data_IF_239122374889
#
_entry.id   IF_239122374889
#
_cell.length_a   1.000
_cell.length_b   1.000
_cell.length_c   1.000
_cell.angle_alpha   90.00
_cell.angle_beta   90.00
_cell.angle_gamma   90.00
#
_symmetry.space_group_name_H-M   'P 1'
#
loop_
_entity.id
_entity.type
_entity.pdbx_description
1 polymer ?
#
# COMPACT_ATOMS: atom_id res chain seq x y z
N UNK A 1 11.56 19.88 -28.97
CA UNK A 1 11.69 20.24 -27.47
C UNK A 1 10.31 20.47 -26.82
N UNK A 2 9.41 19.09 -27.50
CA UNK A 2 8.36 19.18 -26.83
C UNK A 2 7.54 17.95 -25.62
N UNK A 3 9.05 16.83 -26.10
CA UNK A 3 8.66 15.58 -25.96
C UNK A 3 9.28 15.27 -24.22
N UNK A 4 10.04 16.50 -24.01
CA UNK A 4 11.34 15.90 -22.48
C UNK A 4 9.90 16.65 -21.38
N UNK A 5 9.04 17.62 -21.97
CA UNK A 5 8.31 17.81 -21.16
C UNK A 5 7.24 17.14 -20.17
N UNK A 6 6.52 16.32 -21.28
CA UNK A 6 5.95 15.46 -21.64
C UNK A 6 6.13 14.17 -20.06
N UNK A 7 7.59 13.49 -20.66
CA UNK A 7 8.22 12.85 -19.71
C UNK A 7 8.75 13.20 -18.11
N UNK A 8 8.72 14.47 -17.72
CA UNK A 8 8.60 14.92 -16.05
C UNK A 8 7.66 14.97 -15.70
N UNK A 9 6.30 15.15 -16.56
CA UNK A 9 4.73 15.08 -15.88
C UNK A 9 4.60 13.62 -15.75
N UNK A 10 5.11 12.87 -16.68
CA UNK A 10 4.51 11.16 -16.43
C UNK A 10 5.19 10.55 -14.66
N UNK A 11 6.44 11.11 -14.18
CA UNK A 11 6.97 10.36 -13.27
C UNK A 11 5.93 11.24 -11.77
N UNK A 12 5.28 12.16 -12.42
CA UNK A 12 4.48 12.79 -11.21
C UNK A 12 2.49 11.95 -11.55
N UNK A 13 2.67 11.38 -12.21
CA UNK A 13 1.74 10.79 -13.08
C UNK A 13 1.62 9.98 -11.80
N UNK A 14 0.29 9.53 -10.98
CA UNK A 14 0.11 8.59 -9.68
C UNK A 14 -0.09 7.40 -10.97
N UNK A 15 0.33 6.25 -10.68
CA UNK A 15 0.68 4.86 -11.12
C UNK A 15 -0.57 4.23 -10.65
N UNK A 16 -1.60 3.76 -11.82
CA UNK A 16 -2.84 3.48 -11.02
C UNK A 16 -2.89 2.32 -10.27
N UNK A 17 -1.82 2.41 -9.67
CA UNK A 17 -1.93 0.93 -8.43
C UNK A 17 -2.52 0.61 -7.37
N UNK A 18 -3.42 -0.37 -7.62
CA UNK A 18 -4.77 -0.81 -6.79
C UNK A 18 -4.62 -1.40 -5.89
N UNK A 19 -4.66 -0.64 -4.85
CA UNK A 19 -4.50 -1.07 -3.60
C UNK A 19 -5.30 -1.99 -3.33
N UNK A 20 -4.74 -2.92 -2.24
CA UNK A 20 -5.52 -4.35 -1.91
C UNK A 20 -6.94 -3.19 -0.88
N UNK A 21 -8.27 -3.43 -1.39
CA UNK A 21 -9.33 -3.33 -0.15
C UNK A 21 -9.03 -4.38 0.78
N UNK A 22 -9.46 -3.62 2.11
CA UNK A 22 -9.56 -3.94 3.04
C UNK A 22 -11.14 -4.34 3.67
N UNK A 23 -12.21 -2.95 3.26
CA UNK A 23 -13.09 -2.73 3.26
C UNK A 23 -13.85 -3.41 1.66
N UNK A 24 -14.96 -4.12 2.13
CA UNK A 24 -15.58 -4.12 0.86
C UNK A 24 -17.08 -3.12 0.84
N UNK A 25 -17.39 -3.20 -0.24
CA UNK A 25 -18.84 -2.19 -0.68
C UNK A 25 -18.38 -0.65 -0.33
N UNK A 26 -17.13 -0.37 -1.04
CA UNK A 26 -17.21 0.86 -1.39
C UNK A 26 -17.64 1.75 -2.59
N UNK A 27 -17.96 3.01 -2.66
CA UNK A 27 -18.79 3.42 -4.02
C UNK A 27 -17.52 3.69 -4.88
N UNK A 28 -17.89 4.18 -6.12
CA UNK A 28 -17.26 4.58 -6.75
C UNK A 28 -16.70 6.02 -6.90
N UNK A 29 -17.43 6.46 -5.62
CA UNK A 29 -17.00 7.78 -6.04
C UNK A 29 -15.86 7.77 -4.39
N UNK A 30 -16.06 6.93 -3.48
CA UNK A 30 -15.11 6.35 -2.59
C UNK A 30 -13.47 6.11 -2.96
N UNK A 31 -14.31 5.07 -3.87
CA UNK A 31 -12.28 4.40 -4.44
C UNK A 31 -11.71 5.57 -4.97
N UNK A 32 -12.61 6.37 -6.03
CA UNK A 32 -12.20 7.72 -7.06
C UNK A 32 -11.63 8.93 -5.63
N UNK A 33 -11.67 8.64 -4.80
CA UNK A 33 -11.62 9.78 -3.57
C UNK A 33 -10.61 9.29 -2.92
N UNK A 34 -9.56 8.11 -2.95
CA UNK A 34 -8.91 7.56 -1.98
C UNK A 34 -7.39 7.97 -1.98
N UNK A 35 -6.49 8.46 -0.83
CA UNK A 35 -5.73 8.84 -0.96
C UNK A 35 -4.68 8.22 -0.03
N UNK A 36 -3.14 8.12 -0.11
CA UNK A 36 -2.37 7.66 0.71
C UNK A 36 -2.14 8.86 1.74
N UNK A 37 -2.39 7.80 3.19
CA UNK A 37 -2.41 8.46 4.25
C UNK A 37 -1.32 8.45 5.13
N UNK A 38 -0.41 7.33 4.93
CA UNK A 38 0.49 6.73 5.80
C UNK A 38 1.59 5.75 4.93
N UNK A 39 2.83 5.17 5.44
CA UNK A 39 3.57 4.31 5.18
C UNK A 39 3.61 3.03 6.79
N UNK A 40 3.21 1.86 6.50
CA UNK A 40 3.82 0.97 7.54
C UNK A 40 5.24 0.09 6.95
N UNK A 41 5.78 -0.63 7.88
CA UNK A 41 6.83 -1.53 7.93
C UNK A 41 6.27 -2.70 8.20
N UNK A 42 6.42 -4.12 8.11
CA UNK A 42 6.67 -5.38 8.89
C UNK A 42 7.99 -5.89 8.69
N UNK A 43 8.89 -6.17 9.77
CA UNK A 43 10.05 -6.56 9.64
C UNK A 43 10.42 -8.01 9.77
N UNK A 44 9.31 -8.54 10.33
CA UNK A 44 9.27 -10.33 10.46
C UNK A 44 7.78 -10.88 9.85
N UNK A 45 8.23 -11.51 8.93
CA UNK A 45 7.32 -12.44 8.57
C UNK A 45 7.75 -14.16 7.85
N UNK A 46 7.50 -15.24 8.25
CA UNK A 46 7.92 -16.03 7.47
C UNK A 46 7.34 -16.19 6.62
N UNK A 47 6.54 -15.92 5.92
CA UNK A 47 5.92 -16.40 4.66
C UNK A 47 5.03 -14.62 4.17
N UNK A 48 4.84 -14.94 2.89
CA UNK A 48 4.22 -13.71 1.82
C UNK A 48 2.63 -13.69 2.76
N UNK A 49 1.98 -14.66 2.96
CA UNK A 49 0.80 -15.07 3.87
C UNK A 49 0.82 -14.14 5.19
N UNK A 50 1.72 -14.54 5.88
CA UNK A 50 1.92 -13.79 7.19
C UNK A 50 2.24 -12.24 6.88
N UNK A 51 3.39 -11.97 6.01
CA UNK A 51 3.04 -10.54 5.61
C UNK A 51 2.06 -10.07 5.53
N UNK A 52 0.84 -10.35 4.68
CA UNK A 52 -0.29 -10.05 3.93
C UNK A 52 -0.56 -9.52 5.51
N UNK A 53 -1.02 -10.54 6.23
CA UNK A 53 -2.12 -10.80 7.40
C UNK A 53 -1.79 -9.68 8.01
N UNK A 54 -0.46 -9.49 8.51
CA UNK A 54 0.23 -8.25 9.54
C UNK A 54 -0.28 -7.10 8.89
N UNK A 55 -0.42 -6.66 7.70
CA UNK A 55 -0.12 -5.34 6.68
C UNK A 55 -1.91 -5.20 6.80
N UNK A 56 -2.90 -6.27 6.67
CA UNK A 56 -4.27 -6.22 7.12
C UNK A 56 -4.60 -5.57 8.25
N UNK A 57 -3.85 -6.25 9.64
CA UNK A 57 -4.11 -5.94 10.49
C UNK A 57 -3.72 -4.09 11.08
N UNK A 58 -2.49 -4.26 10.78
CA UNK A 58 -2.09 -2.27 10.64
C UNK A 58 -2.69 -1.82 9.95
N UNK A 59 -2.92 -2.22 8.96
CA UNK A 59 -4.44 -1.18 7.59
C UNK A 59 -5.43 -1.29 8.85
N UNK A 60 -5.94 -2.13 9.51
CA UNK A 60 -7.39 -2.01 10.19
C UNK A 60 -7.01 -1.27 11.37
N UNK A 61 -6.28 -1.51 12.16
CA UNK A 61 -5.33 -0.83 13.24
C UNK A 61 -5.22 1.07 13.19
N UNK A 62 -4.77 1.47 11.83
CA UNK A 62 -4.96 2.37 11.34
C UNK A 62 -6.05 3.15 10.81
N UNK A 63 -7.20 2.19 10.79
CA UNK A 63 -8.72 2.78 10.05
C UNK A 63 -8.41 3.07 8.41
N UNK A 64 -7.50 2.42 8.12
CA UNK A 64 -7.41 2.75 6.13
C UNK A 64 -8.27 1.82 5.91
N UNK A 65 -8.61 2.03 4.66
CA UNK A 65 -9.56 1.34 3.41
C UNK A 65 -9.01 0.37 2.94
N UNK A 66 -7.84 0.35 2.54
CA UNK A 66 -6.46 -0.39 2.01
C UNK A 66 -5.26 0.09 2.37
N UNK A 67 -4.47 -0.91 1.39
CA UNK A 67 -2.94 -0.54 1.49
C UNK A 67 -2.39 -1.48 0.45
N UNK A 68 -1.11 -0.71 -0.18
CA UNK A 68 -0.56 -1.49 -1.22
C UNK A 68 1.11 -1.49 -0.91
N UNK A 69 1.37 -3.00 -0.69
CA UNK A 69 2.87 -3.66 -0.55
C UNK A 69 3.78 -2.34 -1.58
N UNK A 70 4.54 -1.67 -1.09
CA UNK A 70 5.46 -1.33 -2.08
C UNK A 70 6.66 -1.64 -2.19
N UNK A 71 6.99 -2.50 -1.25
CA UNK A 71 8.12 -3.19 -0.88
C UNK A 71 8.24 -4.54 -0.25
N UNK A 72 9.16 -5.45 -0.99
CA UNK A 72 9.03 -6.93 0.04
C UNK A 72 10.79 -7.39 -0.49
N UNK A 73 11.38 -7.32 0.76
CA UNK A 73 12.62 -7.48 1.25
C UNK A 73 12.60 -9.58 1.84
N UNK A 74 13.12 -9.94 0.93
CA UNK A 74 13.28 -11.75 1.62
C UNK A 74 15.37 -10.95 2.03
N UNK A 75 15.08 -11.41 3.54
CA UNK A 75 16.48 -11.73 4.06
C UNK A 75 16.67 -13.30 4.69
N UNK A 76 17.65 -13.98 3.36
CA UNK A 76 18.26 -15.23 4.22
C UNK A 76 19.06 -14.84 5.21
N UNK A 77 18.45 -15.16 6.71
CA UNK A 77 18.62 -15.30 7.81
C UNK A 77 20.19 -15.94 8.02
N UNK A 78 21.41 -15.09 8.79
CA UNK A 78 22.89 -15.78 8.59
C UNK A 78 22.87 -16.96 9.21
N UNK A 79 21.95 -17.54 9.98
CA UNK A 79 22.27 -18.86 10.78
C UNK A 79 21.44 -19.70 11.23
N UNK A 80 19.79 -19.53 10.48
CA UNK A 80 18.95 -20.62 11.02
C UNK A 80 18.20 -21.23 10.07
N UNK A 81 18.32 -21.05 8.87
CA UNK A 81 17.16 -21.51 7.49
C UNK A 81 16.35 -21.19 7.54
N UNK A 82 15.80 -20.09 8.49
CA UNK A 82 14.26 -19.45 8.53
C UNK A 82 14.58 -18.47 7.17
N UNK A 83 13.46 -18.84 6.38
CA UNK A 83 13.70 -17.26 5.62
C UNK A 83 12.16 -16.25 6.27
N UNK A 84 13.02 -14.84 6.34
CA UNK A 84 12.56 -13.58 6.93
C UNK A 84 12.43 -12.69 5.77
N UNK A 85 10.83 -12.72 6.01
CA UNK A 85 10.58 -11.36 4.88
C UNK A 85 10.09 -10.13 6.04
N UNK A 86 11.05 -9.00 5.21
CA UNK A 86 10.29 -7.51 5.64
C UNK A 86 9.69 -6.79 4.53
N UNK A 87 8.72 -5.96 4.99
CA UNK A 87 8.04 -5.53 3.77
C UNK A 87 7.85 -3.83 4.23
N UNK A 88 7.32 -2.84 3.01
CA UNK A 88 6.82 -1.85 3.37
C UNK A 88 5.27 -1.74 2.66
N UNK A 89 4.78 -0.99 3.30
CA UNK A 89 3.50 -0.82 2.83
C UNK A 89 2.62 0.84 2.67
N UNK A 90 2.14 1.47 1.59
CA UNK A 90 1.42 2.28 2.10
C UNK A 90 0.15 2.20 2.68
N UNK A 91 -0.74 3.35 3.47
CA UNK A 91 -1.47 2.78 3.55
C UNK A 91 -2.51 3.91 2.82
N UNK A 92 -4.12 3.59 2.76
CA UNK A 92 -5.16 4.78 1.91
C UNK A 92 -6.49 4.38 2.91
N UNK A 93 -6.76 6.13 3.10
CA UNK A 93 -7.83 6.17 3.33
C UNK A 93 -8.85 6.99 2.50
N UNK A 94 -10.12 6.93 2.64
CA UNK A 94 -11.14 7.71 1.94
C UNK A 94 -11.06 9.35 2.46
N UNK A 95 -11.35 10.20 1.59
CA UNK A 95 -11.07 11.50 1.76
C UNK A 95 -12.77 11.62 2.41
N UNK A 96 -13.32 11.93 3.41
CA UNK A 96 -14.63 12.15 3.43
C UNK A 96 -15.37 13.33 2.74
N UNK A 97 -14.58 14.41 2.84
CA UNK A 97 -14.68 15.74 2.03
C UNK A 97 -15.06 15.15 0.58
N UNK A 98 -14.47 14.82 0.11
CA UNK A 98 -14.07 14.60 -2.01
C UNK A 98 -15.41 13.23 -1.82
N UNK A 99 -15.81 12.21 -1.19
CA UNK A 99 -16.39 11.38 -1.44
C UNK A 99 -17.82 11.62 -0.57
N UNK A 100 -18.23 12.51 0.42
CA UNK A 100 -19.51 12.91 0.04
C UNK A 100 -19.91 15.07 0.28
N UNK A 101 -19.39 15.21 -0.25
CA UNK A 101 -19.37 16.69 -1.29
C UNK A 101 -19.79 16.30 -2.55
#
# INVERSE_FOLDING_TARGET
MKDLVKDVLSIFSPHDVKPVLIRSGLSHRELASMRAVGVTSVSWATTLEELNSAFVKKALDAGAVGYHITNVESHKQGNEGQHVMAGTATLYNINHKLAYD
#
